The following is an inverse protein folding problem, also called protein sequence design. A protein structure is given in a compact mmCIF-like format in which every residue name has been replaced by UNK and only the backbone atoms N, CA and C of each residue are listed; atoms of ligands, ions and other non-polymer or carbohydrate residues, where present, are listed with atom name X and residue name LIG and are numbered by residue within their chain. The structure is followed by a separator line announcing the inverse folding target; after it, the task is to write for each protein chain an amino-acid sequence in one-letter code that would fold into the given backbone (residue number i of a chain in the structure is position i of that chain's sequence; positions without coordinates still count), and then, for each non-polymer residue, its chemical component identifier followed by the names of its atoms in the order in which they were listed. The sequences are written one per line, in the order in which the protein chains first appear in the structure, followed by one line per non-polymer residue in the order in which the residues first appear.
data_IF_803693185311
#
_entry.id   IF_803693185311
#
_cell.length_a   1.000
_cell.length_b   1.000
_cell.length_c   1.000
_cell.angle_alpha   90.00
_cell.angle_beta   90.00
_cell.angle_gamma   90.00
#
_symmetry.space_group_name_H-M   'P 1'
#
loop_
_entity.id
_entity.type
_entity.pdbx_description
1 polymer ?
#
# COMPACT_ATOMS: atom_id res chain seq x y z
N UNK A 1 29.76 7.06 -2.93
CA UNK A 1 28.24 7.05 -2.76
C UNK A 1 27.61 5.49 -3.78
N UNK A 2 28.23 5.80 -5.12
CA UNK A 2 27.55 5.06 -5.91
C UNK A 2 28.21 3.63 -6.48
N UNK A 3 29.35 3.30 -5.85
CA UNK A 3 29.48 1.63 -5.30
C UNK A 3 28.50 1.31 -4.84
N UNK A 4 28.32 1.47 -3.43
CA UNK A 4 27.53 0.90 -2.63
C UNK A 4 26.50 0.63 -2.75
N UNK A 5 25.34 2.07 -3.86
CA UNK A 5 24.08 1.71 -4.06
C UNK A 5 24.24 1.09 -5.23
N UNK A 6 25.27 0.21 -6.15
CA UNK A 6 25.69 -0.98 -7.33
C UNK A 6 25.31 -2.30 -6.39
N UNK A 7 26.39 -2.29 -5.32
CA UNK A 7 26.53 -3.79 -4.56
C UNK A 7 24.86 -3.75 -4.65
N UNK A 8 24.37 -2.93 -3.24
CA UNK A 8 22.87 -3.36 -3.19
C UNK A 8 21.88 -3.35 -4.04
N UNK A 9 22.19 -3.05 -5.51
CA UNK A 9 20.93 -3.26 -6.52
C UNK A 9 21.75 -4.61 -6.99
N UNK A 10 22.46 -4.91 -7.16
CA UNK A 10 23.22 -6.41 -7.68
C UNK A 10 22.94 -7.38 -6.53
N UNK A 11 23.18 -7.25 -5.48
CA UNK A 11 22.65 -8.12 -4.40
C UNK A 11 20.84 -8.92 -4.32
N UNK A 12 20.26 -7.26 -4.47
CA UNK A 12 18.95 -7.31 -5.14
C UNK A 12 18.24 -7.96 -6.07
N UNK A 13 18.83 -7.18 -7.05
CA UNK A 13 18.63 -7.73 -8.02
C UNK A 13 18.84 -9.23 -8.39
N UNK A 14 19.99 -10.02 -7.64
CA UNK A 14 20.45 -11.17 -7.88
C UNK A 14 19.76 -12.18 -6.82
N UNK A 15 19.19 -11.83 -5.96
CA UNK A 15 18.92 -12.72 -4.68
C UNK A 15 17.10 -12.18 -4.58
N UNK A 16 16.56 -11.58 -5.24
CA UNK A 16 15.02 -11.38 -4.70
C UNK A 16 14.00 -12.03 -4.77
N UNK A 17 14.50 -12.89 -6.03
CA UNK A 17 13.23 -13.94 -6.20
C UNK A 17 11.90 -13.24 -7.13
N UNK A 18 11.16 -13.64 -5.80
CA UNK A 18 9.56 -13.07 -6.09
C UNK A 18 9.38 -12.39 -5.30
N UNK A 19 9.64 -11.92 -4.60
CA UNK A 19 9.85 -10.93 -3.54
C UNK A 19 9.59 -9.28 -4.07
N UNK A 20 8.48 -8.86 -3.25
CA UNK A 20 7.78 -7.66 -3.44
C UNK A 20 8.56 -6.59 -3.03
N UNK A 21 9.40 -5.90 -3.39
CA UNK A 21 10.30 -5.05 -2.91
C UNK A 21 10.15 -3.57 -3.43
N UNK A 22 10.10 -2.64 -2.06
CA UNK A 22 10.04 -0.88 -2.62
C UNK A 22 11.63 -0.43 -2.24
N UNK A 23 12.42 0.16 -3.04
CA UNK A 23 13.25 1.20 -2.29
C UNK A 23 12.77 2.18 -1.66
N UNK A 24 13.37 2.16 -0.72
CA UNK A 24 13.09 3.84 -0.44
C UNK A 24 14.68 4.75 0.32
N UNK A 25 14.68 6.04 0.32
CA UNK A 25 15.94 7.11 1.03
C UNK A 25 15.16 8.02 1.23
N UNK A 26 16.34 8.88 1.90
CA UNK A 26 16.13 10.45 2.57
C UNK A 26 16.90 10.89 1.49
N UNK A 27 17.50 10.62 0.89
CA UNK A 27 18.39 11.16 0.06
C UNK A 27 18.02 11.01 -1.08
N UNK A 28 17.96 12.21 -1.60
CA UNK A 28 17.08 12.62 -3.30
C UNK A 28 18.07 12.08 -4.11
N UNK A 29 19.28 12.43 -4.57
CA UNK A 29 20.44 11.74 -5.18
C UNK A 29 19.97 10.47 -5.13
N UNK A 30 20.43 9.54 -4.07
CA UNK A 30 19.89 8.34 -4.25
C UNK A 30 18.78 7.83 -4.66
N UNK A 31 17.64 8.37 -4.23
CA UNK A 31 16.37 8.43 -5.01
C UNK A 31 16.28 8.40 -6.68
N UNK A 32 17.16 9.24 -7.04
CA UNK A 32 17.21 9.46 -9.06
C UNK A 32 17.78 8.79 -9.25
N UNK A 33 19.18 8.21 -8.48
CA UNK A 33 20.08 7.29 -8.92
C UNK A 33 19.93 5.80 -9.08
N UNK A 34 19.08 5.09 -8.09
CA UNK A 34 17.71 4.52 -7.96
C UNK A 34 16.87 3.77 -8.97
N UNK A 35 16.42 4.95 -9.17
CA UNK A 35 15.13 5.00 -10.50
C UNK A 35 15.94 5.34 -11.78
N UNK A 36 17.08 5.42 -12.25
CA UNK A 36 18.01 5.81 -13.21
C UNK A 36 18.29 4.37 -13.62
N UNK A 37 18.91 3.78 -11.92
CA UNK A 37 19.43 2.35 -12.79
C UNK A 37 18.72 1.18 -13.06
N UNK A 38 17.48 1.44 -12.66
CA UNK A 38 17.04 0.22 -12.65
C UNK A 38 15.24 0.56 -12.80
N UNK A 39 14.41 -0.23 -13.30
CA UNK A 39 12.96 0.03 -13.36
C UNK A 39 11.88 -1.64 -12.85
N UNK A 40 12.40 -2.22 -12.37
CA UNK A 40 12.07 -3.54 -12.07
C UNK A 40 11.41 -3.07 -10.23
N UNK A 41 12.06 -2.08 -9.72
CA UNK A 41 11.41 -1.92 -7.78
C UNK A 41 10.97 -0.74 -7.97
N UNK A 42 9.75 -0.42 -7.65
CA UNK A 42 9.43 1.27 -7.16
C UNK A 42 10.81 2.16 -6.07
N UNK A 43 10.79 3.17 -6.16
CA UNK A 43 10.90 4.21 -5.39
C UNK A 43 10.09 4.83 -4.68
N UNK A 44 10.20 5.30 -3.30
CA UNK A 44 9.74 5.93 -2.10
C UNK A 44 10.83 6.80 -1.76
N UNK A 45 10.24 8.31 -2.01
CA UNK A 45 10.97 9.57 -1.44
C UNK A 45 11.36 9.90 0.14
N UNK A 46 12.14 9.56 0.88
CA UNK A 46 11.55 9.65 2.66
C UNK A 46 11.58 11.48 2.88
N UNK A 47 10.37 11.73 3.39
CA UNK A 47 10.69 12.98 3.86
C UNK A 47 10.23 12.84 5.75
N UNK A 48 10.20 14.25 6.65
CA UNK A 48 9.91 14.22 7.79
C UNK A 48 9.36 15.27 7.73
N UNK A 49 9.07 16.13 6.37
CA UNK A 49 8.56 17.22 6.57
C UNK A 49 8.77 18.64 7.42
N UNK A 50 7.95 19.15 7.94
CA UNK A 50 7.93 20.03 8.87
C UNK A 50 7.73 19.16 10.19
N UNK A 51 9.26 18.94 11.05
CA UNK A 51 9.09 18.60 12.37
C UNK A 51 9.22 19.57 13.57
N UNK A 52 9.03 19.32 14.90
CA UNK A 52 9.36 19.91 16.07
C UNK A 52 10.42 18.76 16.74
N UNK A 53 10.35 18.02 16.35
CA UNK A 53 11.33 16.56 16.74
C UNK A 53 12.51 16.53 15.56
N UNK A 54 12.74 16.86 14.55
CA UNK A 54 13.64 16.98 13.94
C UNK A 54 14.23 17.75 13.63
N UNK A 55 15.84 18.21 13.56
CA UNK A 55 16.19 19.23 13.15
C UNK A 55 15.92 19.07 11.29
N UNK A 56 15.60 20.45 11.00
CA UNK A 56 15.33 20.36 9.14
C UNK A 56 16.74 19.84 8.47
N UNK A 57 15.98 19.17 7.09
CA UNK A 57 17.21 18.57 6.37
C UNK A 57 17.60 19.95 5.43
N UNK A 58 18.68 19.42 5.21
CA UNK A 58 19.81 20.74 4.62
C UNK A 58 19.21 20.23 2.98
N UNK A 59 18.64 19.65 2.69
CA UNK A 59 18.39 19.11 1.28
C UNK A 59 17.03 19.85 0.84
N UNK A 60 17.24 20.80 0.19
CA UNK A 60 15.78 21.63 -0.45
C UNK A 60 14.24 20.51 -1.12
N UNK A 61 14.84 19.83 -1.33
CA UNK A 61 14.23 18.79 -1.89
C UNK A 61 13.05 18.02 -0.94
N UNK A 62 13.67 17.62 0.27
CA UNK A 62 13.10 17.00 1.13
C UNK A 62 12.91 17.92 2.64
N UNK A 63 12.58 19.35 2.39
CA UNK A 63 12.71 20.13 3.13
C UNK A 63 11.00 20.23 3.87
N UNK A 64 10.24 19.63 3.13
CA UNK A 64 8.70 19.68 3.22
C UNK A 64 7.89 18.65 2.83
N UNK A 65 6.46 18.23 2.85
CA UNK A 65 5.78 17.42 2.22
C UNK A 65 5.74 17.80 0.76
N UNK A 66 4.89 19.25 0.68
CA UNK A 66 4.29 19.48 -0.56
C UNK A 66 6.30 19.54 -1.77
N UNK A 67 7.36 20.09 -1.22
CA UNK A 67 8.45 19.97 -1.99
C UNK A 67 8.91 18.48 -2.03
N UNK A 68 8.54 17.65 -1.47
CA UNK A 68 8.72 16.21 -1.80
C UNK A 68 7.98 15.70 -2.29
N UNK A 69 6.76 15.96 -2.66
CA UNK A 69 6.00 15.15 -3.32
C UNK A 69 5.85 15.79 -5.11
N UNK A 70 6.45 17.28 -5.14
CA UNK A 70 6.69 17.67 -6.14
C UNK A 70 7.54 17.27 -6.68
N UNK A 71 9.33 17.13 -6.09
CA UNK A 71 10.67 15.74 -6.62
C UNK A 71 9.84 14.31 -6.93
N UNK A 72 9.17 13.77 -5.99
CA UNK A 72 8.84 12.53 -6.14
C UNK A 72 8.18 12.60 -7.29
N UNK A 73 7.08 13.21 -7.83
CA UNK A 73 6.71 13.18 -9.11
C UNK A 73 7.38 13.52 -10.63
N UNK A 74 8.40 14.74 -10.26
CA UNK A 74 9.18 15.16 -11.31
C UNK A 74 10.49 13.99 -11.44
N UNK A 75 10.61 13.51 -10.12
CA UNK A 75 11.44 12.29 -10.97
C UNK A 75 10.95 10.53 -11.09
N UNK A 76 9.04 11.09 -11.40
CA UNK A 76 8.76 9.75 -11.68
C UNK A 76 8.72 8.83 -10.56
N UNK A 77 9.25 8.65 -9.20
CA UNK A 77 8.65 8.04 -8.21
C UNK A 77 7.36 7.10 -7.99
N UNK A 78 7.32 6.03 -7.34
CA UNK A 78 6.33 5.60 -6.89
C UNK A 78 5.30 6.95 -5.81
N UNK A 79 5.98 7.29 -5.11
CA UNK A 79 5.80 8.39 -3.71
C UNK A 79 6.40 8.40 -2.96
N UNK A 80 5.66 9.15 -1.91
CA UNK A 80 6.54 9.32 -0.46
C UNK A 80 6.08 8.89 0.28
N UNK A 81 6.57 8.90 1.14
CA UNK A 81 6.78 8.30 2.78
C UNK A 81 7.08 9.18 3.84
N UNK A 82 6.30 9.80 4.51
CA UNK A 82 6.30 11.06 5.50
C UNK A 82 6.10 10.80 6.79
N UNK A 83 6.82 11.68 7.66
CA UNK A 83 7.02 11.72 9.29
C UNK A 83 5.32 11.66 9.32
N UNK A 84 5.14 10.54 10.43
CA UNK A 84 3.53 11.00 10.79
C UNK A 84 3.19 12.27 11.47
N UNK A 85 3.94 13.09 12.04
CA UNK A 85 3.57 14.20 12.70
C UNK A 85 3.20 15.14 12.20
N UNK A 86 3.86 15.49 10.80
CA UNK A 86 3.51 16.76 9.37
C UNK A 86 2.04 15.64 8.72
N UNK A 87 1.59 14.82 8.70
CA UNK A 87 0.64 14.44 8.18
C UNK A 87 -1.06 14.44 9.45
N UNK A 88 -0.23 14.06 10.33
CA UNK A 88 -1.47 14.68 11.59
C UNK A 88 -1.75 16.28 12.09
N UNK A 89 -0.40 16.79 11.16
CA UNK A 89 -0.75 18.16 11.26
C UNK A 89 -1.49 18.56 10.09
N UNK A 90 -1.39 18.10 9.13
CA UNK A 90 -1.75 18.22 7.70
C UNK A 90 -2.20 17.36 6.93
N UNK A 91 -3.44 16.54 7.59
CA UNK A 91 -4.29 15.62 6.74
C UNK A 91 -4.67 15.65 5.21
N UNK A 92 -4.56 17.32 4.45
CA UNK A 92 -4.74 17.62 2.86
C UNK A 92 -3.65 17.13 2.34
N UNK A 93 -2.29 16.95 2.78
CA UNK A 93 -1.96 16.24 2.06
C UNK A 93 -1.30 15.01 1.56
N UNK A 94 -2.44 14.10 2.19
CA UNK A 94 -2.49 12.75 1.86
C UNK A 94 -3.34 12.85 0.39
N UNK A 95 -4.62 13.83 0.27
CA UNK A 95 -5.17 13.61 -0.58
C UNK A 95 -4.60 14.56 -1.59
N UNK A 96 -4.05 15.52 -1.12
CA UNK A 96 -2.81 16.05 -2.51
C UNK A 96 -2.23 15.16 -3.43
N UNK A 97 -1.29 14.49 -2.46
CA UNK A 97 0.02 13.29 -3.04
C UNK A 97 -0.76 12.47 -3.71
N UNK A 98 -2.11 11.69 -3.86
CA UNK A 98 -3.21 11.36 -4.37
C UNK A 98 -3.63 12.01 -6.13
N UNK A 99 -3.83 13.62 -5.70
CA UNK A 99 -4.36 14.09 -6.83
C UNK A 99 -2.80 13.78 -7.97
N UNK A 100 -2.15 14.16 -7.37
CA UNK A 100 -0.19 14.35 -7.95
C UNK A 100 -0.13 12.41 -8.62
N UNK A 101 -1.04 11.31 -8.62
CA UNK A 101 -0.66 10.20 -9.12
C UNK A 101 0.52 9.61 -8.23
N UNK A 102 0.62 9.65 -6.51
CA UNK A 102 1.64 9.70 -5.56
C UNK A 102 1.27 8.77 -5.01
N UNK A 103 1.81 7.56 -4.59
CA UNK A 103 1.43 6.96 -3.51
C UNK A 103 1.85 7.82 -2.08
N UNK A 104 1.03 7.70 -1.03
CA UNK A 104 1.93 8.14 0.19
C UNK A 104 1.75 6.90 1.41
N UNK A 105 2.81 6.85 2.27
CA UNK A 105 3.32 6.13 3.23
C UNK A 105 3.70 6.64 4.27
N UNK A 106 3.24 6.62 5.72
CA UNK A 106 3.91 7.59 6.94
C UNK A 106 4.37 6.18 7.75
N UNK A 107 5.16 6.95 8.54
CA UNK A 107 6.35 6.35 9.54
C UNK A 107 6.77 7.29 10.62
N UNK A 108 6.93 7.09 11.93
CA UNK A 108 7.11 7.82 13.03
C UNK A 108 6.41 6.94 14.10
N UNK A 109 6.95 7.55 15.30
CA UNK A 109 6.78 7.19 16.83
C UNK A 109 4.27 7.44 17.24
N UNK A 110 4.49 7.93 16.48
CA UNK A 110 2.84 8.54 16.45
C UNK A 110 2.23 7.39 16.19
N UNK A 111 2.45 6.71 15.06
CA UNK A 111 1.76 5.58 14.04
C UNK A 111 1.46 4.45 15.13
N UNK A 112 2.37 3.94 16.80
CA UNK A 112 2.64 3.28 17.60
C UNK A 112 1.27 3.71 18.37
N UNK A 113 0.06 4.61 18.20
CA UNK A 113 -1.11 4.82 18.80
C UNK A 113 -2.06 4.57 17.68
N UNK A 114 -3.16 3.08 18.36
CA UNK A 114 -3.95 2.79 17.33
C UNK A 114 -5.12 3.99 16.75
N UNK A 115 -5.26 5.61 17.98
CA UNK A 115 -5.89 6.21 17.37
C UNK A 115 -5.68 7.01 16.26
N UNK A 116 -4.30 7.14 16.20
CA UNK A 116 -3.62 8.06 15.24
C UNK A 116 -3.40 6.87 13.98
N UNK A 117 -3.40 5.69 14.19
CA UNK A 117 -3.43 4.75 13.14
C UNK A 117 -5.01 4.62 12.43
N UNK A 118 -6.25 4.56 13.40
CA UNK A 118 -7.62 4.60 12.66
C UNK A 118 -7.60 5.86 12.07
N UNK A 119 -7.13 7.21 12.40
CA UNK A 119 -7.31 8.35 11.99
C UNK A 119 -6.82 8.43 10.37
N UNK A 120 -5.34 7.81 10.03
CA UNK A 120 -4.89 8.34 8.86
C UNK A 120 -5.55 7.10 8.27
N UNK A 121 -5.25 5.96 8.27
CA UNK A 121 -6.50 5.16 7.31
C UNK A 121 -8.32 6.07 7.37
N UNK A 122 -8.48 6.61 7.87
CA UNK A 122 -9.97 7.41 7.58
C UNK A 122 -9.58 8.62 6.50
N UNK A 123 -8.31 9.08 6.36
CA UNK A 123 -7.88 10.04 5.80
C UNK A 123 -7.11 9.33 4.20
N UNK A 124 -7.13 7.82 4.63
CA UNK A 124 -7.14 7.05 3.36
C UNK A 124 -5.69 7.10 3.41
N UNK A 125 -4.78 7.05 3.87
CA UNK A 125 -3.38 6.57 3.62
C UNK A 125 -2.82 5.49 3.13
N UNK A 126 -2.07 5.23 2.15
CA UNK A 126 -2.27 3.93 1.52
C UNK A 126 -1.07 2.82 1.77
N UNK A 127 -0.37 3.40 2.87
CA UNK A 127 0.63 2.47 3.75
C UNK A 127 1.02 3.29 5.35
N UNK A 128 1.23 2.42 6.09
CA UNK A 128 1.27 2.76 7.93
C UNK A 128 2.54 1.35 7.95
N UNK A 129 3.64 2.37 8.51
CA UNK A 129 5.01 1.46 8.94
C UNK A 129 4.65 2.11 10.58
N UNK A 130 4.72 0.98 11.17
CA UNK A 130 4.78 0.85 12.61
C UNK A 130 5.22 -0.38 13.43
N UNK A 131 5.59 -0.31 14.97
CA UNK A 131 6.27 -1.12 15.45
C UNK A 131 5.49 -2.11 15.97
N UNK A 132 4.58 -1.96 16.64
CA UNK A 132 2.97 -2.94 17.01
C UNK A 132 2.68 -3.68 16.51
N UNK A 133 3.07 -4.55 15.74
CA UNK A 133 2.13 -5.46 14.65
C UNK A 133 1.22 -6.05 15.68
N UNK A 134 2.38 -6.78 16.63
CA UNK A 134 0.89 -7.65 17.69
C UNK A 134 0.42 -6.81 18.84
N UNK A 135 -0.04 -5.37 18.81
CA UNK A 135 -1.11 -5.29 19.20
C UNK A 135 -1.87 -5.67 18.97
N UNK A 136 -3.48 -6.16 19.66
CA UNK A 136 -4.25 -6.76 19.72
C UNK A 136 -5.69 -6.31 18.83
N UNK A 137 -5.73 -5.75 17.37
CA UNK A 137 -6.64 -5.71 16.64
C UNK A 137 -6.35 -6.61 15.77
N UNK A 138 -7.49 -7.01 14.54
CA UNK A 138 -7.35 -8.48 13.94
C UNK A 138 -6.97 -7.66 12.85
N UNK A 139 -5.62 -8.35 11.94
CA UNK A 139 -5.04 -7.97 10.65
C UNK A 139 -5.81 -7.30 10.03
N UNK A 140 -5.57 -5.74 9.42
CA UNK A 140 -5.62 -5.39 8.27
C UNK A 140 -4.81 -6.20 6.93
N UNK A 141 -5.30 -6.90 5.65
CA UNK A 141 -4.33 -6.95 4.72
C UNK A 141 -3.72 -5.72 4.79
N UNK A 142 -2.50 -6.60 3.99
CA UNK A 142 -1.40 -6.21 3.80
C UNK A 142 -1.30 -5.04 2.13
N UNK A 143 -0.83 -4.04 1.91
CA UNK A 143 -1.17 -3.68 1.14
C UNK A 143 -0.77 -3.79 -0.14
N UNK A 144 0.08 -4.99 -0.41
CA UNK A 144 0.48 -5.69 -0.86
C UNK A 144 -0.77 -7.52 -1.87
N UNK A 145 -1.37 -7.37 -0.52
CA UNK A 145 -2.82 -8.46 -0.80
C UNK A 145 -3.67 -7.09 -1.28
N UNK A 146 -3.82 -6.31 -0.73
CA UNK A 146 -4.60 -5.18 -1.55
C UNK A 146 -4.59 -5.49 -3.02
N UNK A 147 -3.25 -5.01 -3.23
CA UNK A 147 -3.05 -5.10 -4.83
C UNK A 147 -3.00 -5.68 -5.64
N UNK A 148 -3.07 -7.12 -5.35
CA UNK A 148 -3.30 -8.34 -6.05
C UNK A 148 -4.90 -8.90 -5.95
N UNK A 149 -5.70 -8.23 -4.82
CA UNK A 149 -6.98 -8.49 -4.57
C UNK A 149 -7.24 -7.78 -6.01
N UNK A 150 -7.48 -6.68 -6.11
CA UNK A 150 -7.74 -5.68 -6.78
C UNK A 150 -7.34 -5.79 -8.36
N UNK A 151 -6.19 -6.23 -8.37
CA UNK A 151 -5.49 -6.94 -9.82
C UNK A 151 -5.97 -8.08 -10.39
N UNK A 152 -6.93 -8.99 -9.37
CA UNK A 152 -7.68 -10.42 -9.40
C UNK A 152 -9.35 -9.65 -9.88
N UNK A 153 -9.48 -8.46 -9.00
CA UNK A 153 -11.50 -7.79 -9.64
C UNK A 153 -11.24 -7.05 -10.83
N UNK A 154 -9.93 -6.78 -11.21
CA UNK A 154 -10.21 -6.43 -12.71
C UNK A 154 -10.06 -7.68 -13.86
N UNK A 155 -8.96 -8.46 -13.75
CA UNK A 155 -9.07 -10.03 -14.66
C UNK A 155 -10.31 -10.77 -14.34
N UNK A 156 -11.32 -10.70 -12.91
CA UNK A 156 -12.23 -11.77 -13.06
C UNK A 156 -13.42 -10.49 -12.55
N UNK A 157 -14.26 -9.85 -13.24
CA UNK A 157 -15.33 -9.10 -13.41
C UNK A 157 -16.35 -9.97 -12.22
N UNK A 158 -16.40 -10.59 -12.23
CA UNK A 158 -17.56 -11.73 -11.63
C UNK A 158 -17.12 -11.96 -10.22
N UNK A 159 -16.30 -11.29 -10.08
CA UNK A 159 -15.96 -11.36 -8.54
C UNK A 159 -16.77 -10.03 -7.47
N UNK A 160 -17.40 -9.23 -8.33
CA UNK A 160 -17.96 -7.94 -7.43
C UNK A 160 -19.00 -8.42 -6.42
N UNK A 161 -19.45 -9.50 -6.10
CA UNK A 161 -21.14 -10.09 -5.05
C UNK A 161 -20.42 -11.22 -4.38
N UNK A 162 -19.86 -11.19 -3.39
CA UNK A 162 -19.50 -11.99 -2.04
C UNK A 162 -19.08 -10.93 -1.15
N UNK A 163 -19.91 -10.61 -0.38
CA UNK A 163 -19.75 -10.74 0.57
C UNK A 163 -19.86 -11.11 1.75
N UNK A 164 -19.06 -12.38 2.05
CA UNK A 164 -18.88 -12.98 2.92
C UNK A 164 -17.79 -13.11 4.14
N UNK A 165 -18.22 -12.46 5.07
CA UNK A 165 -16.76 -12.38 6.19
C UNK A 165 -16.05 -13.37 6.87
N UNK A 166 -14.97 -14.00 6.37
CA UNK A 166 -14.23 -14.47 6.84
C UNK A 166 -12.77 -14.99 6.29
N UNK A 167 -11.78 -14.65 7.27
CA UNK A 167 -10.62 -15.11 7.19
C UNK A 167 -11.03 -15.83 8.96
N UNK A 168 -10.71 -17.20 8.10
CA UNK A 168 -10.63 -18.33 8.85
C UNK A 168 -9.43 -19.23 8.31
N UNK A 169 -8.05 -19.41 9.05
CA UNK A 169 -7.48 -20.27 8.19
C UNK A 169 -7.40 -21.17 7.07
N UNK A 170 -6.92 -21.27 6.99
CA UNK A 170 -6.47 -22.29 5.47
C UNK A 170 -6.38 -23.63 6.10
N UNK A 171 -7.51 -24.42 5.96
CA UNK A 171 -7.90 -25.73 5.61
C UNK A 171 -8.85 -26.50 4.79
N UNK A 172 -8.32 -27.06 3.61
CA UNK A 172 -8.48 -28.16 2.86
C UNK A 172 -9.87 -27.81 1.84
N UNK A 173 -9.62 -27.39 0.59
CA UNK A 173 -10.63 -27.72 -0.18
C UNK A 173 -12.17 -28.11 -0.31
N UNK A 174 -13.16 -27.02 0.24
CA UNK A 174 -14.11 -27.88 0.36
C UNK A 174 -15.13 -26.56 -0.68
N UNK A 175 -15.58 -27.03 -1.40
CA UNK A 175 -16.83 -26.32 -2.48
C UNK A 175 -17.82 -25.52 -1.70
N UNK A 176 -17.53 -23.99 -1.96
CA UNK A 176 -18.73 -23.26 -1.24
C UNK A 176 -19.32 -22.93 -2.12
N UNK A 177 -20.82 -23.83 -2.09
CA UNK A 177 -22.21 -23.87 -2.18
C UNK A 177 -22.62 -22.67 -2.47
N UNK A 178 -22.21 -21.99 -3.59
CA UNK A 178 -23.11 -20.44 -3.65
C UNK A 178 -24.41 -21.52 -4.38
N UNK A 179 -25.48 -20.59 -3.36
CA UNK A 179 -27.31 -21.20 -4.09
C UNK A 179 -26.99 -20.32 -5.33
N UNK A 180 -27.35 -20.73 -6.35
CA UNK A 180 -27.61 -20.19 -7.55
C UNK A 180 -29.49 -20.13 -7.65
N UNK A 181 -30.24 -18.94 -7.13
CA UNK A 181 -31.60 -18.70 -7.93
C UNK A 181 -31.78 -18.99 -9.07
N UNK A 182 -32.32 -20.54 -9.23
CA UNK A 182 -32.84 -20.63 -10.65
C UNK A 182 -34.71 -20.47 -10.39
N UNK A 183 -35.55 -19.72 -10.32
CA UNK A 183 -36.61 -19.82 -10.58
C UNK A 183 -37.22 -19.73 -11.91
N UNK A 184 -38.06 -20.52 -12.26
CA UNK A 184 -38.40 -20.90 -13.69
C UNK A 184 -38.28 -21.79 -14.81
N UNK A 185 -38.19 -22.62 -14.89
CA UNK A 185 -40.26 -22.76 -15.35
C UNK A 185 -40.68 -24.29 -15.32
N UNK A 186 -41.83 -25.01 -15.83
CA UNK A 186 -42.60 -25.91 -16.14
C UNK A 186 -42.28 -27.33 -15.31
N UNK A 187 -43.80 -28.07 -15.38
CA UNK A 187 -45.26 -27.81 -16.08
C UNK A 187 -45.44 -28.78 -15.49
N UNK A 188 -46.95 -28.90 -15.57
CA UNK A 188 -47.97 -29.84 -16.17
C UNK A 188 -47.28 -31.47 -15.68
N UNK A 189 -48.09 -32.38 -15.37
CA UNK A 189 -48.92 -33.52 -15.16
C UNK A 189 -49.51 -34.13 -13.81
N UNK A 190 -50.93 -34.33 -13.80
CA UNK A 190 -51.39 -35.08 -12.53
C UNK A 190 -52.24 -36.25 -13.36
N UNK A 191 -51.98 -37.67 -13.16
CA UNK A 191 -52.82 -39.02 -12.80
C UNK A 191 -52.47 -39.72 -14.13
N UNK A 192 -53.16 -40.96 -14.36
CA UNK A 192 -53.18 -41.67 -12.97
C UNK A 192 -52.64 -43.53 -13.74
N UNK A 193 -52.50 -44.20 -12.27
CA UNK A 193 -53.05 -45.60 -12.42
C UNK A 193 -52.46 -46.58 -11.53
N UNK A 194 -52.80 -47.19 -10.56
CA UNK A 194 -52.96 -47.68 -10.52
C UNK A 194 -53.17 -47.87 -8.49
#
# INVERSE_FOLDING_TARGET
MNLFLDIILKTTLENAGRRRIIFSSFDADICTVVRQKQNKYPVLFLTQGKSDIYPELMDLRSRTTPIAMSFAQFENLLGINVHTEDLLRNPSYIQEAKSKGLVIFCWGDDTNDPENRKKLREYGINGLIYDRIYDWMPEQPNIFQVEQLERLKRELPELKFCTCPTVSHFSTMSLCKCRNSLMETNGIDNLPNA
#
